data_IF_173357658467
#
_entry.id   IF_173357658467
#
_cell.length_a   1.000
_cell.length_b   1.000
_cell.length_c   1.000
_cell.angle_alpha   90.00
_cell.angle_beta   90.00
_cell.angle_gamma   90.00
#
_symmetry.space_group_name_H-M   'P 1'
#
loop_
_entity.id
_entity.type
_entity.pdbx_description
1 polymer ?
#
# COMPACT_ATOMS: atom_id res chain seq x y z
N UNK A 1 17.36 -19.82 -1.28
CA UNK A 1 16.76 -19.06 -0.91
C UNK A 1 15.86 -18.49 -1.45
N UNK A 2 14.65 -18.52 -1.49
CA UNK A 2 13.19 -17.20 -2.21
C UNK A 2 13.55 -15.93 -1.76
N UNK A 3 14.22 -15.08 -2.07
CA UNK A 3 13.90 -13.63 -2.49
C UNK A 3 13.01 -13.29 -3.39
N UNK A 4 11.56 -13.75 -2.66
CA UNK A 4 10.28 -12.76 -3.20
C UNK A 4 10.17 -11.67 -2.00
N UNK A 5 9.48 -10.48 -2.34
CA UNK A 5 9.22 -9.31 -1.63
C UNK A 5 7.63 -9.79 -0.54
N UNK A 6 6.96 -10.81 -1.79
CA UNK A 6 5.75 -11.25 -0.57
C UNK A 6 6.26 -12.50 -0.17
N UNK A 7 6.14 -12.79 1.43
CA UNK A 7 6.28 -13.82 1.95
C UNK A 7 5.07 -14.81 1.46
N UNK A 8 5.25 -16.49 1.50
CA UNK A 8 4.60 -16.97 1.35
C UNK A 8 2.94 -17.23 1.96
N UNK A 9 3.33 -16.67 2.99
CA UNK A 9 2.02 -16.33 3.84
C UNK A 9 1.46 -15.45 4.32
N UNK A 10 1.93 -14.52 3.24
CA UNK A 10 1.35 -13.01 3.80
C UNK A 10 -0.31 -12.37 3.42
N UNK A 11 -0.72 -13.04 2.21
CA UNK A 11 -1.99 -12.81 2.03
C UNK A 11 -3.10 -13.60 3.26
N UNK A 12 -2.62 -15.34 3.45
CA UNK A 12 -3.25 -15.97 4.34
C UNK A 12 -3.06 -15.13 5.73
N UNK A 13 -1.99 -14.59 6.34
CA UNK A 13 -2.00 -13.37 7.27
C UNK A 13 -2.89 -12.42 7.51
N UNK A 14 -2.87 -11.43 6.23
CA UNK A 14 -3.87 -10.53 5.82
C UNK A 14 -5.08 -10.71 6.50
N UNK A 15 -5.58 -11.92 5.81
CA UNK A 15 -6.97 -12.26 5.57
C UNK A 15 -7.11 -12.94 7.22
N UNK A 16 -6.46 -13.29 8.16
CA UNK A 16 -6.91 -13.99 9.11
C UNK A 16 -6.36 -12.52 10.64
N UNK A 17 -5.34 -12.13 10.25
CA UNK A 17 -4.84 -11.10 10.90
C UNK A 17 -5.57 -9.67 11.39
N UNK A 18 -6.55 -9.81 10.18
CA UNK A 18 -6.91 -7.84 10.04
C UNK A 18 -8.61 -8.81 9.96
N UNK A 19 -9.57 -7.58 10.07
CA UNK A 19 -10.66 -7.08 9.07
C UNK A 19 -11.17 -7.37 7.94
N UNK A 20 -10.38 -7.60 7.23
CA UNK A 20 -10.12 -7.21 5.94
C UNK A 20 -11.55 -7.70 4.93
N UNK A 21 -11.81 -8.60 4.86
CA UNK A 21 -13.38 -9.50 4.63
C UNK A 21 -14.35 -8.51 5.17
N UNK A 22 -14.30 -8.24 6.38
CA UNK A 22 -15.64 -7.67 6.71
C UNK A 22 -15.85 -6.15 6.14
N UNK A 23 -14.60 -5.36 6.12
CA UNK A 23 -14.35 -4.14 5.34
C UNK A 23 -14.70 -4.43 3.84
N UNK A 24 -14.32 -5.34 3.15
CA UNK A 24 -14.66 -5.62 1.83
C UNK A 24 -16.81 -5.93 1.55
N UNK A 25 -17.34 -6.53 2.82
CA UNK A 25 -18.48 -6.75 2.75
C UNK A 25 -19.70 -5.51 2.89
N UNK A 26 -18.92 -5.07 4.62
CA UNK A 26 -19.38 -3.43 4.83
C UNK A 26 -18.99 -2.49 3.79
N UNK A 27 -17.71 -2.42 3.24
CA UNK A 27 -17.92 -1.67 1.67
C UNK A 27 -18.88 -1.46 0.96
N UNK A 28 -19.59 -2.73 0.17
CA UNK A 28 -20.34 -2.62 -0.70
C UNK A 28 -21.98 -2.79 -0.01
N UNK A 29 -21.96 -3.13 1.14
CA UNK A 29 -23.44 -3.13 1.79
C UNK A 29 -24.00 -1.53 1.88
N UNK A 30 -25.26 -1.56 2.27
CA UNK A 30 -26.26 -0.58 2.64
C UNK A 30 -25.58 0.46 3.36
N UNK A 31 -25.70 1.42 3.25
CA UNK A 31 -25.51 3.01 4.58
C UNK A 31 -26.65 2.85 5.32
N UNK A 32 -26.46 2.54 6.38
CA UNK A 32 -27.61 2.76 7.37
C UNK A 32 -27.62 3.55 8.09
N UNK A 33 -26.28 4.17 8.59
CA UNK A 33 -26.39 4.97 9.71
C UNK A 33 -24.90 5.81 9.37
N UNK A 34 -24.20 7.13 10.10
CA UNK A 34 -22.94 7.70 9.74
C UNK A 34 -22.23 6.83 10.73
N UNK A 35 -22.77 6.20 12.04
CA UNK A 35 -22.06 5.51 13.15
C UNK A 35 -21.17 4.17 12.25
N UNK A 36 -22.14 3.54 11.24
CA UNK A 36 -21.31 2.36 10.29
C UNK A 36 -20.56 2.89 9.71
N UNK A 37 -20.55 3.95 9.00
CA UNK A 37 -19.11 4.29 8.47
C UNK A 37 -18.63 4.22 9.27
N UNK A 38 -18.27 5.47 10.26
CA UNK A 38 -17.41 5.85 11.27
C UNK A 38 -16.78 4.37 11.51
N UNK A 39 -17.60 3.59 11.91
CA UNK A 39 -17.25 1.86 12.08
C UNK A 39 -15.92 1.41 11.04
N UNK A 40 -16.80 1.34 9.69
CA UNK A 40 -15.91 0.76 8.81
C UNK A 40 -14.61 1.59 8.27
N UNK A 41 -14.95 2.82 8.80
CA UNK A 41 -13.12 3.30 8.66
C UNK A 41 -12.34 3.06 9.26
N UNK A 42 -12.41 3.11 11.07
CA UNK A 42 -11.76 2.25 12.00
C UNK A 42 -11.37 0.92 11.74
N UNK A 43 -12.11 0.03 10.66
CA UNK A 43 -11.92 -1.47 10.35
C UNK A 43 -10.86 -0.77 9.58
N UNK A 44 -10.94 -0.28 8.30
CA UNK A 44 -10.17 -0.36 7.06
C UNK A 44 -8.83 0.42 7.26
N UNK A 45 -9.09 1.06 8.53
CA UNK A 45 -7.69 1.52 8.70
C UNK A 45 -6.63 0.49 9.24
N UNK A 46 -7.37 -0.45 10.51
CA UNK A 46 -6.86 -1.20 10.99
C UNK A 46 -6.12 -2.51 10.14
N UNK A 47 -6.46 -2.52 8.37
CA UNK A 47 -6.05 -3.52 7.19
C UNK A 47 -4.90 -2.47 7.13
N UNK A 48 -4.94 -0.76 6.67
CA UNK A 48 -3.66 -0.31 5.91
C UNK A 48 -2.22 -0.06 6.93
N UNK A 49 -2.70 -0.09 8.26
CA UNK A 49 -1.79 -0.23 9.29
C UNK A 49 -1.27 -1.94 9.40
N UNK A 50 -1.81 -2.84 9.05
CA UNK A 50 -1.10 -3.57 9.06
C UNK A 50 -0.52 -4.18 7.96
N UNK A 51 -0.94 -3.82 6.69
CA UNK A 51 -0.12 -3.84 5.13
C UNK A 51 1.37 -3.00 5.70
N UNK A 52 0.97 -1.98 5.88
CA UNK A 52 2.06 -0.56 6.20
C UNK A 52 3.36 -1.69 7.03
N UNK A 53 2.91 -1.98 7.97
CA UNK A 53 4.07 -2.87 8.77
C UNK A 53 5.08 -4.24 8.42
N UNK A 54 3.38 -4.99 7.05
CA UNK A 54 4.23 -5.94 6.46
C UNK A 54 5.49 -5.01 5.02
N UNK A 55 5.20 -3.99 4.93
CA UNK A 55 6.24 -3.03 3.81
C UNK A 55 7.22 -3.02 4.46
N UNK A 56 7.31 -2.26 5.73
CA UNK A 56 8.62 -2.28 6.79
C UNK A 56 9.22 -3.26 6.92
N UNK A 57 8.81 -4.11 6.84
CA UNK A 57 9.51 -5.32 7.59
C UNK A 57 9.65 -6.12 6.46
N UNK A 58 9.30 -5.82 5.03
CA UNK A 58 9.76 -6.29 3.40
C UNK A 58 11.00 -5.55 3.47
N UNK A 59 10.97 -4.06 3.48
CA UNK A 59 12.01 -2.88 3.35
C UNK A 59 13.58 -3.49 3.95
N UNK A 60 13.11 -4.05 5.43
CA UNK A 60 13.79 -4.27 6.59
C UNK A 60 14.63 -5.38 5.86
N UNK A 61 13.92 -6.83 5.82
CA UNK A 61 14.90 -7.88 5.80
C UNK A 61 15.64 -7.71 4.12
N UNK A 62 14.84 -6.98 3.04
CA UNK A 62 15.77 -6.60 1.95
C UNK A 62 17.08 -5.65 2.13
N UNK A 63 17.06 -5.09 2.90
CA UNK A 63 18.44 -4.23 3.42
C UNK A 63 19.23 -5.27 3.98
N UNK A 64 19.14 -6.54 4.45
CA UNK A 64 20.19 -7.05 5.01
C UNK A 64 20.63 -8.37 3.83
N UNK A 65 20.02 -8.10 2.70
CA UNK A 65 20.31 -8.75 1.64
C UNK A 65 21.87 -8.81 1.07
N UNK A 66 22.55 -9.17 1.16
CA UNK A 66 24.07 -8.73 0.54
C UNK A 66 24.05 -8.26 -1.35
N UNK A 67 23.32 -9.41 -1.67
CA UNK A 67 22.77 -9.45 -3.53
C UNK A 67 22.48 -7.87 -3.50
N UNK A 68 21.83 -7.77 -2.86
CA UNK A 68 20.36 -6.11 -3.22
C UNK A 68 21.73 -5.01 -2.57
N UNK A 69 22.82 -5.11 -2.05
CA UNK A 69 23.49 -3.80 -1.62
C UNK A 69 24.73 -4.42 -2.16
N UNK A 70 24.85 -5.19 -2.70
CA UNK A 70 26.48 -4.93 -3.82
C UNK A 70 25.91 -4.52 -5.45
N UNK A 71 24.63 -4.74 -5.28
CA UNK A 71 24.24 -4.49 -6.51
C UNK A 71 23.83 -2.25 -6.35
N UNK A 72 23.92 -1.87 -5.87
CA UNK A 72 23.95 -0.44 -5.26
C UNK A 72 22.59 0.40 -5.22
N UNK A 73 21.57 -0.60 -5.11
CA UNK A 73 19.89 -0.15 -5.13
C UNK A 73 19.48 -0.97 -3.98
N UNK A 74 18.58 -0.11 -3.27
CA UNK A 74 17.32 -0.12 -2.14
C UNK A 74 16.00 -0.04 -2.26
N UNK A 75 15.09 -0.70 -1.87
CA UNK A 75 13.93 -0.73 -1.46
C UNK A 75 13.46 0.32 -0.50
N UNK A 76 13.34 1.41 -0.16
CA UNK A 76 12.54 2.13 0.53
C UNK A 76 10.98 2.37 0.65
N UNK A 77 10.68 2.74 1.89
CA UNK A 77 9.63 3.38 1.85
C UNK A 77 9.37 4.59 2.04
N UNK A 78 8.78 5.64 0.91
CA UNK A 78 8.87 6.83 0.95
C UNK A 78 7.37 6.90 1.59
N UNK A 79 7.64 7.94 2.46
CA UNK A 79 6.24 8.71 3.20
C UNK A 79 5.87 10.17 2.57
N UNK A 80 6.78 10.28 1.24
CA UNK A 80 6.40 11.80 1.09
C UNK A 80 4.89 11.73 -0.56
N UNK A 81 4.08 11.14 -0.06
CA UNK A 81 2.82 11.33 -0.50
C UNK A 81 1.92 11.87 -0.02
N UNK A 82 0.92 13.52 -0.63
CA UNK A 82 0.26 14.07 -0.29
C UNK A 82 -1.36 13.17 0.32
N UNK A 83 -1.35 12.26 -0.04
CA UNK A 83 -2.10 11.43 0.60
C UNK A 83 -2.01 10.62 1.50
N UNK A 84 -0.91 10.99 2.35
CA UNK A 84 -0.34 9.92 3.78
C UNK A 84 -0.53 8.93 3.29
N UNK A 85 -0.02 8.15 1.57
CA UNK A 85 0.18 7.15 1.70
C UNK A 85 1.76 6.40 1.72
N UNK A 86 1.78 5.25 2.31
CA UNK A 86 3.35 4.81 2.10
C UNK A 86 3.74 4.09 1.05
N UNK A 87 4.56 4.46 -0.04
CA UNK A 87 4.96 3.89 -1.23
C UNK A 87 6.26 3.21 -1.37
N UNK A 88 6.54 1.70 -1.99
CA UNK A 88 7.61 1.48 -1.73
C UNK A 88 8.38 1.60 -3.16
N UNK A 89 9.89 2.26 -3.30
CA UNK A 89 10.25 2.74 -4.25
C UNK A 89 12.07 1.86 -4.26
N UNK A 90 12.35 1.87 -5.41
CA UNK A 90 14.22 1.68 -5.65
C UNK A 90 14.55 3.02 -5.34
N UNK A 91 15.39 2.97 -4.93
CA UNK A 91 16.53 4.04 -4.64
C UNK A 91 17.75 3.73 -4.88
N UNK A 92 18.89 4.23 -5.73
CA UNK A 92 20.47 4.23 -5.88
C UNK A 92 20.61 4.65 -4.56
N UNK A 93 22.24 3.74 -4.30
CA UNK A 93 22.76 4.19 -3.10
C UNK A 93 24.13 4.50 -3.71
N UNK A 94 24.65 4.42 -4.81
CA UNK A 94 26.15 3.75 -5.16
C UNK A 94 25.71 5.24 -6.55
N UNK A 95 26.67 6.42 -6.51
CA UNK A 95 26.68 6.87 -7.58
C UNK A 95 25.62 8.83 -7.30
N UNK A 96 25.97 9.98 -7.91
CA UNK A 96 25.25 11.14 -7.78
C UNK A 96 25.22 10.77 -9.05
N UNK A 97 23.58 11.07 -9.22
CA UNK A 97 22.70 11.08 -10.13
C UNK A 97 21.29 10.61 -10.19
N UNK A 98 20.46 11.29 -9.72
CA UNK A 98 19.15 11.95 -10.39
C UNK A 98 18.24 11.11 -11.33
N UNK A 99 18.40 9.95 -11.50
CA UNK A 99 17.16 8.72 -11.55
C UNK A 99 16.04 8.69 -10.72
N UNK A 100 15.13 9.34 -10.97
CA UNK A 100 14.37 9.57 -10.05
C UNK A 100 13.29 8.57 -10.68
N UNK A 101 13.26 7.38 -9.69
CA UNK A 101 12.16 6.25 -10.01
C UNK A 101 11.93 5.63 -11.27
N UNK A 102 11.31 4.15 -11.55
CA UNK A 102 10.07 4.03 -12.40
C UNK A 102 11.53 3.07 -13.00
N UNK A 103 12.61 3.31 -13.18
CA UNK A 103 13.23 2.76 -14.47
C UNK A 103 14.93 1.97 -13.78
N UNK A 104 15.03 1.68 -12.31
CA UNK A 104 16.26 1.91 -11.97
C UNK A 104 16.39 -0.11 -12.18
N UNK A 105 15.61 -0.71 -12.22
CA UNK A 105 15.27 -2.13 -12.52
C UNK A 105 15.37 -2.10 -13.84
N UNK A 106 15.15 -1.58 -15.08
CA UNK A 106 15.26 -1.45 -15.91
C UNK A 106 17.07 -1.80 -16.72
N UNK A 107 17.79 -0.76 -15.83
CA UNK A 107 19.35 -0.65 -16.27
C UNK A 107 20.20 -2.06 -15.86
N UNK A 108 19.53 -2.78 -14.95
CA UNK A 108 19.81 -3.67 -13.80
C UNK A 108 19.55 -5.10 -14.94
N UNK A 109 18.13 -5.29 -15.45
CA UNK A 109 17.68 -6.06 -16.78
C UNK A 109 18.70 -5.36 -17.91
N UNK A 110 18.75 -4.87 -18.40
CA UNK A 110 19.44 -4.92 -19.63
C UNK A 110 20.96 -4.88 -19.35
N UNK A 111 21.79 -5.09 -18.09
CA UNK A 111 23.25 -5.35 -17.85
C UNK A 111 23.39 -6.90 -18.01
N UNK A 112 24.19 -6.55 -19.41
CA UNK A 112 24.90 -7.83 -19.73
C UNK A 112 25.75 -8.71 -18.64
N UNK A 113 26.04 -8.08 -17.96
CA UNK A 113 27.37 -8.91 -16.46
C UNK A 113 26.57 -9.47 -15.61
N UNK A 114 25.20 -9.32 -15.51
CA UNK A 114 24.37 -10.14 -14.41
C UNK A 114 23.76 -11.23 -15.07
N UNK A 115 23.61 -12.04 -14.39
CA UNK A 115 23.60 -13.61 -14.26
C UNK A 115 21.75 -13.24 -14.66
N UNK A 116 21.19 -14.35 -15.27
CA UNK A 116 19.90 -14.28 -15.60
C UNK A 116 19.17 -14.28 -14.80
N UNK A 117 19.61 -15.31 -13.39
CA UNK A 117 18.77 -15.56 -12.56
C UNK A 117 18.33 -14.24 -11.80
N UNK A 118 19.34 -13.17 -11.50
CA UNK A 118 19.02 -12.28 -10.71
C UNK A 118 18.58 -11.27 -11.55
N UNK A 119 18.24 -11.32 -12.64
CA UNK A 119 17.49 -10.70 -13.83
C UNK A 119 15.67 -11.01 -13.75
N UNK A 120 15.86 -12.25 -13.67
CA UNK A 120 14.46 -12.83 -13.58
C UNK A 120 14.21 -12.79 -11.98
N UNK A 121 14.79 -12.44 -10.96
CA UNK A 121 14.60 -12.24 -9.71
C UNK A 121 14.48 -10.29 -9.14
N UNK A 122 15.01 -9.88 -9.98
CA UNK A 122 14.91 -8.14 -9.90
C UNK A 122 13.35 -7.80 -10.60
N UNK A 123 13.14 -8.80 -11.96
CA UNK A 123 11.60 -8.80 -12.55
C UNK A 123 10.51 -8.92 -11.37
N UNK A 124 10.94 -10.51 -10.66
CA UNK A 124 9.96 -10.52 -9.73
C UNK A 124 10.04 -9.42 -8.53
N UNK A 125 11.06 -9.23 -8.27
CA UNK A 125 10.74 -8.20 -6.95
C UNK A 125 9.98 -6.78 -7.44
N UNK A 126 10.07 -6.08 -8.77
CA UNK A 126 9.28 -5.21 -9.39
C UNK A 126 7.95 -5.37 -9.62
N UNK A 127 7.58 -6.66 -10.30
CA UNK A 127 6.15 -6.70 -10.48
C UNK A 127 5.08 -6.72 -8.71
N UNK A 128 6.28 -7.43 -7.68
CA UNK A 128 5.43 -7.62 -6.35
C UNK A 128 5.36 -5.67 -5.57
N UNK A 129 6.23 -5.33 -6.10
CA UNK A 129 6.51 -3.72 -5.18
C UNK A 129 5.56 -3.07 -6.15
N UNK A 130 5.08 -2.93 -7.41
CA UNK A 130 3.77 -2.82 -7.75
C UNK A 130 2.50 -3.32 -7.49
N UNK A 131 2.42 -4.57 -6.90
CA UNK A 131 1.25 -4.60 -6.35
C UNK A 131 1.12 -4.60 -4.72
N UNK A 132 2.14 -4.86 -4.05
CA UNK A 132 2.16 -3.70 -3.10
C UNK A 132 1.75 -2.50 -3.14
N UNK A 133 1.65 -1.51 -3.80
CA UNK A 133 1.63 -0.47 -4.18
C UNK A 133 0.43 -0.24 -4.43
N UNK A 134 0.14 -0.80 -5.34
CA UNK A 134 -1.46 -1.19 -5.83
C UNK A 134 -2.76 -1.32 -4.85
N UNK A 135 -2.37 -2.35 -3.83
CA UNK A 135 -3.08 -2.37 -2.79
C UNK A 135 -3.13 -1.56 -1.54
N UNK A 136 -1.85 -0.52 -1.49
CA UNK A 136 -2.22 0.44 -0.58
C UNK A 136 -3.09 1.62 -1.22
N UNK A 137 -2.33 1.67 -2.68
CA UNK A 137 -3.52 2.90 -3.19
C UNK A 137 -4.92 2.72 -3.26
N UNK A 138 -5.80 1.11 -3.45
CA UNK A 138 -6.77 1.08 -2.86
C UNK A 138 -7.72 0.86 -1.82
N UNK A 139 -6.24 0.26 -1.18
CA UNK A 139 -7.09 1.28 1.16
C UNK A 139 -7.17 2.78 0.81
N UNK A 140 -5.87 3.24 0.57
CA UNK A 140 -6.40 4.92 0.79
C UNK A 140 -7.46 5.56 -0.08
N UNK A 141 -7.71 4.95 -1.53
CA UNK A 141 -9.14 5.64 -2.52
C UNK A 141 -10.19 5.14 -1.42
N UNK A 142 -9.96 4.14 -0.87
CA UNK A 142 -11.76 3.23 -0.06
C UNK A 142 -11.49 4.20 0.86
N UNK A 143 -10.43 4.88 2.20
CA UNK A 143 -10.36 5.56 2.44
C UNK A 143 -11.06 6.65 2.26
N UNK A 144 -10.69 7.70 1.62
CA UNK A 144 -11.26 8.59 1.04
C UNK A 144 -12.44 8.83 0.64
N UNK A 145 -12.96 7.61 -0.05
CA UNK A 145 -14.35 7.75 -0.61
C UNK A 145 -15.33 7.86 0.92
N UNK A 146 -14.75 6.96 1.50
CA UNK A 146 -15.78 6.78 2.92
C UNK A 146 -16.00 7.93 4.02
N UNK A 147 -14.57 8.40 3.86
CA UNK A 147 -14.73 10.24 4.02
C UNK A 147 -15.37 11.10 3.43
N UNK A 148 -15.45 11.36 2.12
CA UNK A 148 -16.27 11.99 1.52
C UNK A 148 -18.01 11.85 1.66
N UNK A 149 -17.76 10.60 1.58
CA UNK A 149 -19.51 10.01 2.04
C UNK A 149 -20.04 10.18 3.61
N UNK A 150 -19.17 9.87 4.49
CA UNK A 150 -19.16 10.44 5.34
C UNK A 150 -19.87 12.12 5.78
N UNK A 151 -19.22 12.95 4.70
CA UNK A 151 -19.36 14.59 5.16
C UNK A 151 -20.82 14.49 4.56
N UNK A 152 -20.80 13.98 3.34
CA UNK A 152 -22.20 14.11 2.61
C UNK A 152 -23.40 13.82 3.79
N UNK A 153 -23.24 12.76 4.05
CA UNK A 153 -24.41 11.95 5.07
C UNK A 153 -25.03 12.80 6.60
N UNK A 154 -24.01 13.72 6.32
CA UNK A 154 -23.75 14.64 7.64
C UNK A 154 -24.53 15.92 7.27
N UNK A 155 -24.24 16.17 5.84
CA UNK A 155 -24.82 17.60 5.70
C UNK A 155 -26.04 17.19 5.30
N UNK A 156 -26.32 15.81 4.66
CA UNK A 156 -27.66 15.37 4.44
C UNK A 156 -29.09 15.21 6.12
N UNK A 157 -28.28 15.17 6.40
CA UNK A 157 -28.47 14.98 7.95
C UNK A 157 -28.75 15.94 8.90
N UNK A 158 -27.88 17.10 8.63
CA UNK A 158 -28.08 18.51 9.17
C UNK A 158 -29.47 19.29 8.73
N UNK A 159 -29.64 19.36 7.20
CA UNK A 159 -30.50 20.03 6.47
C UNK A 159 -31.83 19.52 6.96
N UNK A 160 -32.13 17.96 6.49
CA UNK A 160 -33.07 17.51 7.79
C UNK A 160 -34.11 17.90 8.90
N UNK A 161 -32.58 17.96 9.50
CA UNK A 161 -33.50 18.18 11.16
C UNK A 161 -34.07 20.18 10.89
N UNK A 162 -32.84 20.69 10.16
CA UNK A 162 -33.02 22.20 10.05
C UNK A 162 -34.70 22.80 9.45
N UNK A 163 -35.05 21.52 8.28
CA UNK A 163 -36.60 21.81 7.89
C UNK A 163 -37.30 21.06 8.75
N UNK A 164 -37.07 20.35 9.98
CA UNK A 164 -37.99 19.58 10.80
C UNK A 164 -38.53 20.76 12.07
N UNK A 165 -37.59 21.36 12.34
CA UNK A 165 -37.15 22.62 13.23
C UNK A 165 -37.97 24.23 13.30
N UNK A 166 -37.83 24.11 11.30
CA UNK A 166 -38.40 25.51 10.76
C UNK A 166 -40.38 24.66 10.11
N UNK A 167 -40.65 24.16 10.93
CA UNK A 167 -42.05 23.62 10.84
C UNK A 167 -42.85 23.48 11.49
#
# INVERSE_FOLDING_TARGET
MQNELIPKNMYRDLAIQTPLNSVFKLFFSEINSIEDCEQLQVLLYQVREHLLKQHQNIVRKLRENDVIKALGFRLIQDKASSSGGHFLRWRLTLGKQENKGGLLWKGLIQDNQLQVEVKKRILQMEKERITLNMQMSILNSMMRQLSDSIKKLTDIKQEYIHLQDNK
#
